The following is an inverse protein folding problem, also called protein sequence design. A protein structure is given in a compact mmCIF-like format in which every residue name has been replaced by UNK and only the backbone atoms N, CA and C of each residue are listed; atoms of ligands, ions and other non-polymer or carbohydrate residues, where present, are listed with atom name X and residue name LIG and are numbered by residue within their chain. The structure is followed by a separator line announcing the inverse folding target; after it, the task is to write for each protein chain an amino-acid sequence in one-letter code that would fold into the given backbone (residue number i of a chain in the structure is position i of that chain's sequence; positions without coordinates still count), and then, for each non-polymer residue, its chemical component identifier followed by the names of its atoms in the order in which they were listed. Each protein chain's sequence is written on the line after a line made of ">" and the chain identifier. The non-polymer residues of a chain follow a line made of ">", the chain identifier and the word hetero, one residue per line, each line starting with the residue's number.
data_IF_282497198432
#
_entry.id   IF_282497198432
#
_cell.length_a   1.000
_cell.length_b   1.000
_cell.length_c   1.000
_cell.angle_alpha   90.00
_cell.angle_beta   90.00
_cell.angle_gamma   90.00
#
_symmetry.space_group_name_H-M   'P 1'
#
loop_
_entity.id
_entity.type
_entity.pdbx_description
1 polymer ?
#
# COMPACT_ATOMS: atom_id res chain seq x y z
N UNK A 1 14.49 0.22 -6.77
CA UNK A 1 13.63 -0.27 -6.63
C UNK A 1 12.44 0.09 -6.56
N UNK A 2 12.68 1.63 -6.56
CA UNK A 2 11.15 2.25 -6.89
C UNK A 2 10.75 2.67 -8.53
N UNK A 3 11.37 2.48 -9.77
CA UNK A 3 11.64 3.00 -10.90
C UNK A 3 10.10 2.59 -11.27
N UNK A 4 9.54 1.51 -10.89
CA UNK A 4 8.38 0.58 -11.55
C UNK A 4 7.46 0.83 -10.97
N UNK A 5 7.19 1.53 -10.05
CA UNK A 5 5.87 1.99 -9.30
C UNK A 5 5.99 3.47 -9.72
N UNK A 6 6.69 4.19 -9.90
CA UNK A 6 6.17 5.35 -10.82
C UNK A 6 5.77 5.12 -12.09
N UNK A 7 5.93 4.49 -13.12
CA UNK A 7 4.72 4.04 -14.34
C UNK A 7 3.50 4.15 -13.49
N UNK A 8 2.83 3.10 -12.50
CA UNK A 8 1.65 2.90 -12.02
C UNK A 8 1.37 4.07 -11.49
N UNK A 9 1.82 4.78 -10.79
CA UNK A 9 1.22 6.10 -10.12
C UNK A 9 0.76 6.58 -11.13
N UNK A 10 1.65 7.36 -11.96
CA UNK A 10 1.21 8.20 -13.38
C UNK A 10 0.04 7.25 -14.25
N UNK A 11 -0.10 6.32 -14.74
CA UNK A 11 -1.24 5.92 -15.12
C UNK A 11 -2.66 5.91 -14.11
N UNK A 12 -2.66 5.92 -12.80
CA UNK A 12 -3.27 6.13 -11.72
C UNK A 12 -3.98 7.21 -12.20
N UNK A 13 -3.16 8.21 -11.78
CA UNK A 13 -3.31 10.00 -11.74
C UNK A 13 -3.94 10.43 -13.07
N UNK A 14 -3.86 9.61 -14.12
CA UNK A 14 -4.16 10.28 -15.25
C UNK A 14 -5.18 9.61 -15.77
N UNK A 15 -5.92 8.63 -14.78
CA UNK A 15 -7.29 7.73 -14.95
C UNK A 15 -8.31 8.05 -13.94
N UNK A 16 -7.18 8.73 -12.96
CA UNK A 16 -8.64 9.03 -11.80
C UNK A 16 -9.41 10.04 -11.91
N UNK A 17 -10.80 9.85 -11.30
CA UNK A 17 -11.70 11.29 -11.33
C UNK A 17 -12.15 11.22 -9.57
N UNK A 18 -12.57 11.89 -9.74
CA UNK A 18 -13.34 12.50 -8.03
C UNK A 18 -14.25 11.41 -8.10
N UNK A 19 -14.50 10.86 -6.64
CA UNK A 19 -15.61 9.66 -6.38
C UNK A 19 -15.03 8.13 -6.47
N UNK A 20 -13.66 8.26 -6.90
CA UNK A 20 -13.14 6.93 -7.41
C UNK A 20 -12.66 6.36 -6.48
N UNK A 21 -12.45 5.21 -6.20
CA UNK A 21 -11.84 4.47 -4.83
C UNK A 21 -10.78 3.43 -5.72
N UNK A 22 -9.47 3.96 -4.82
CA UNK A 22 -8.52 2.78 -5.40
C UNK A 22 -8.37 1.79 -4.49
N UNK A 23 -8.09 0.30 -4.72
CA UNK A 23 -7.72 -0.58 -4.78
C UNK A 23 -6.51 -1.28 -5.01
N UNK A 24 -5.99 -1.24 -4.09
CA UNK A 24 -4.08 -1.67 -4.40
C UNK A 24 -4.22 -2.97 -3.75
N UNK A 25 -3.52 -3.76 -4.32
CA UNK A 25 -3.33 -5.93 -4.56
C UNK A 25 -2.08 -6.27 -4.52
N UNK A 26 -1.80 -6.64 -3.03
CA UNK A 26 -0.62 -7.72 -3.31
C UNK A 26 0.46 -6.96 -2.79
N UNK A 27 1.96 -7.55 -2.46
CA UNK A 27 2.90 -6.95 -1.82
C UNK A 27 3.89 -6.26 -2.71
N UNK A 28 3.74 -6.64 -4.00
CA UNK A 28 4.67 -5.73 -4.93
C UNK A 28 3.73 -4.35 -5.04
N UNK A 29 3.11 -3.69 -4.67
CA UNK A 29 2.48 -2.53 -4.33
C UNK A 29 2.50 -1.66 -3.14
N UNK A 30 3.45 -2.13 -2.04
CA UNK A 30 3.27 -1.64 -0.57
C UNK A 30 3.55 -0.56 -0.55
N UNK A 31 4.32 0.15 -1.63
CA UNK A 31 4.94 1.19 -1.72
C UNK A 31 4.01 2.26 -2.22
N UNK A 32 3.10 1.80 -3.51
CA UNK A 32 2.40 2.91 -4.11
C UNK A 32 0.87 3.29 -3.11
N UNK A 33 0.58 3.27 -2.27
CA UNK A 33 -0.26 4.40 -1.27
C UNK A 33 0.51 5.46 -1.06
N UNK A 34 1.68 5.57 -0.38
CA UNK A 34 2.50 6.78 -0.36
C UNK A 34 3.08 7.45 -1.50
N UNK A 35 3.18 6.89 -2.00
CA UNK A 35 3.39 7.61 -3.98
C UNK A 35 1.72 8.01 -4.33
N UNK A 36 0.63 7.63 -4.34
CA UNK A 36 -0.47 8.37 -4.82
C UNK A 36 -0.89 9.32 -3.88
N UNK A 37 -0.68 9.25 -2.33
CA UNK A 37 -0.75 10.29 -1.52
C UNK A 37 -0.27 11.31 -1.64
N UNK A 38 1.09 11.83 -1.94
CA UNK A 38 1.93 13.19 -2.33
C UNK A 38 1.11 13.56 -3.41
N UNK A 39 0.34 12.95 -4.05
CA UNK A 39 0.20 13.69 -5.07
C UNK A 39 -1.46 14.50 -5.12
N UNK A 40 -1.56 15.63 -4.92
CA UNK A 40 -2.46 16.35 -4.59
C UNK A 40 -3.90 16.42 -5.37
N UNK A 41 -3.94 15.58 -6.38
CA UNK A 41 -5.33 15.07 -6.54
C UNK A 41 -5.86 14.04 -6.50
N UNK A 42 -4.46 13.08 -5.18
CA UNK A 42 -5.32 11.67 -4.82
C UNK A 42 -5.03 11.97 -3.52
N UNK A 43 -4.98 13.34 -2.76
CA UNK A 43 -4.81 13.56 -1.63
C UNK A 43 -5.81 12.77 -0.47
N UNK A 44 -7.21 13.47 -1.29
CA UNK A 44 -8.32 12.63 -0.57
C UNK A 44 -9.49 11.70 -1.30
N UNK A 45 -8.13 10.73 -1.81
CA UNK A 45 -8.93 9.15 -2.95
C UNK A 45 -8.96 8.31 -1.33
N UNK A 46 -10.05 7.79 -1.75
CA UNK A 46 -10.27 6.60 -0.70
C UNK A 46 -9.33 5.79 -1.24
N UNK A 47 -8.05 5.20 -0.46
CA UNK A 47 -7.52 4.08 -1.12
C UNK A 47 -7.37 2.74 0.02
N UNK A 48 -7.42 1.79 -0.67
CA UNK A 48 -7.87 0.46 0.04
C UNK A 48 -6.49 -0.16 -0.50
N UNK A 49 -5.67 -0.85 0.53
CA UNK A 49 -4.74 -2.11 0.69
C UNK A 49 -4.94 -3.24 1.13
N UNK A 50 -4.66 -4.67 0.00
CA UNK A 50 -5.08 -5.83 0.36
C UNK A 50 -3.43 -7.04 -0.19
N UNK A 51 -3.60 -7.47 1.42
CA UNK A 51 -2.41 -8.56 1.38
C UNK A 51 -2.93 -9.75 0.82
N UNK A 52 -2.85 -10.43 -0.07
CA UNK A 52 -2.97 -11.39 -0.79
C UNK A 52 -2.69 -12.94 0.28
N UNK A 53 -1.01 -12.64 0.29
CA UNK A 53 -0.52 -13.51 1.52
C UNK A 53 0.06 -13.35 2.60
N UNK A 54 0.49 -14.35 3.35
CA UNK A 54 0.56 -14.21 5.00
C UNK A 54 1.49 -12.72 5.34
N UNK A 55 1.03 -11.63 6.35
CA UNK A 55 1.79 -10.44 7.09
C UNK A 55 2.62 -11.97 7.94
N UNK A 56 3.85 -11.46 7.69
CA UNK A 56 4.87 -12.04 8.76
C UNK A 56 4.96 -11.69 9.84
N UNK A 57 5.68 -12.99 10.71
CA UNK A 57 5.84 -11.81 12.18
C UNK A 57 6.84 -10.62 12.29
N UNK A 58 6.98 -10.02 13.30
CA UNK A 58 7.58 -8.76 13.37
C UNK A 58 8.57 -9.09 13.45
N UNK A 59 8.86 -9.87 13.86
CA UNK A 59 10.98 -10.89 14.06
C UNK A 59 11.02 -10.43 12.52
N UNK A 60 10.79 -11.64 11.86
CA UNK A 60 10.46 -11.76 10.57
C UNK A 60 10.56 -10.26 9.84
N UNK A 61 9.75 -9.52 9.60
CA UNK A 61 9.32 -8.10 8.97
C UNK A 61 10.78 -7.35 9.38
N UNK A 62 11.50 -7.21 10.08
CA UNK A 62 12.44 -6.15 10.60
C UNK A 62 13.53 -7.08 10.13
N UNK A 63 13.90 -7.74 9.68
CA UNK A 63 15.07 -8.44 9.16
C UNK A 63 15.24 -7.96 7.82
N UNK A 64 13.58 -7.58 7.26
CA UNK A 64 13.91 -6.76 5.89
C UNK A 64 15.10 -5.14 6.44
N UNK A 65 15.41 -4.58 5.20
CA UNK A 65 16.10 -3.64 5.52
C UNK A 65 15.74 -2.24 5.25
N UNK A 66 14.34 -2.65 4.54
CA UNK A 66 13.12 -1.92 4.01
C UNK A 66 11.86 -1.66 5.04
N UNK A 67 12.02 -2.37 5.92
CA UNK A 67 10.56 -2.79 6.65
C UNK A 67 10.18 -0.97 7.01
N UNK A 68 10.39 -0.37 7.93
CA UNK A 68 10.19 1.42 7.82
C UNK A 68 9.38 1.70 6.68
N UNK A 69 10.19 1.48 5.30
CA UNK A 69 9.43 2.47 4.18
C UNK A 69 8.47 1.09 3.89
N UNK A 70 8.33 0.17 3.63
CA UNK A 70 7.04 -0.86 3.33
C UNK A 70 5.84 -0.46 4.44
N UNK A 71 6.24 -0.71 5.46
CA UNK A 71 5.27 -0.30 6.72
C UNK A 71 4.61 1.18 6.98
N UNK A 72 5.42 2.17 6.38
CA UNK A 72 4.94 3.60 5.71
C UNK A 72 3.96 3.77 4.82
N UNK A 73 4.20 2.87 3.64
CA UNK A 73 3.80 2.49 2.35
C UNK A 73 2.41 2.18 2.67
N UNK A 74 2.09 0.95 3.34
CA UNK A 74 0.76 0.51 3.89
C UNK A 74 0.15 1.31 4.44
N UNK A 75 0.47 1.21 5.70
CA UNK A 75 -0.21 2.43 6.68
C UNK A 75 -1.05 3.73 6.41
N UNK A 76 -0.20 4.53 4.84
CA UNK A 76 -0.56 5.60 4.16
C UNK A 76 -2.55 5.00 3.57
N UNK A 77 -2.71 3.71 3.34
CA UNK A 77 -3.78 3.61 3.03
C UNK A 77 -5.13 3.59 3.72
N UNK A 78 -6.26 4.27 3.58
CA UNK A 78 -7.34 4.46 4.33
C UNK A 78 -7.54 3.29 5.31
N UNK A 79 -7.59 1.75 4.47
CA UNK A 79 -8.34 0.61 4.73
C UNK A 79 -6.86 -0.68 4.15
N UNK A 80 -6.49 -1.45 5.45
CA UNK A 80 -5.74 -1.94 5.28
C UNK A 80 -6.61 -3.67 5.41
N UNK A 81 -6.57 -4.76 4.32
CA UNK A 81 -7.00 -5.62 4.46
C UNK A 81 -6.63 -6.94 4.28
N UNK A 82 -6.86 -8.22 4.73
CA UNK A 82 -6.06 -9.50 4.98
C UNK A 82 -7.18 -10.60 4.94
N UNK A 83 -6.60 -12.04 4.22
CA UNK A 83 -7.36 -12.79 4.15
C UNK A 83 -7.73 -13.28 5.52
N UNK A 84 -7.15 -13.30 6.38
CA UNK A 84 -7.17 -13.99 8.09
C UNK A 84 -7.23 -13.22 8.99
N UNK A 85 -7.89 -13.01 10.07
CA UNK A 85 -7.89 -11.87 11.18
C UNK A 85 -6.09 -12.41 11.83
N UNK A 86 -5.77 -13.87 11.85
CA UNK A 86 -4.30 -13.50 12.36
C UNK A 86 -3.41 -13.02 12.04
N UNK A 87 -3.57 -12.86 10.09
CA UNK A 87 -2.72 -11.85 10.00
C UNK A 87 -2.61 -10.47 10.02
N UNK A 88 -3.89 -10.04 10.23
CA UNK A 88 -4.08 -8.57 10.71
C UNK A 88 -3.65 -8.50 11.92
N UNK A 89 -3.73 -9.32 13.08
CA UNK A 89 -2.78 -9.52 14.53
C UNK A 89 -1.25 -9.14 14.38
N UNK A 90 -0.60 -9.81 13.34
CA UNK A 90 0.81 -9.80 12.98
C UNK A 90 1.12 -8.01 12.50
N UNK A 91 0.50 -7.38 11.73
CA UNK A 91 0.35 -6.67 11.18
C UNK A 91 -0.18 -4.88 12.08
N UNK A 92 -0.67 -5.20 13.29
CA UNK A 92 -0.70 -4.62 14.60
C UNK A 92 -0.06 -4.39 15.66
#
# INVERSE_FOLDING_TARGET
>A
MLPRQSSITRVIIANYREGNRIWINDYHLMLLPVLLHINPKLVNAPISFFLHIAFPSSEIFHCLSIHGSLLCGILTANLVGFQTASYAWHFR
#
